data_IF_383206743907
#
_entry.id   IF_383206743907
#
_cell.length_a   1.000
_cell.length_b   1.000
_cell.length_c   1.000
_cell.angle_alpha   90.00
_cell.angle_beta   90.00
_cell.angle_gamma   90.00
#
_symmetry.space_group_name_H-M   'P 1'
#
loop_
_entity.id
_entity.type
_entity.pdbx_description
1 polymer ?
#
# COMPACT_ATOMS: atom_id res chain seq x y z
N UNK A 1 -4.32 -18.13 -0.38
CA UNK A 1 -3.43 -18.88 -0.25
C UNK A 1 -1.60 -18.32 -0.72
N UNK A 2 -0.72 -18.59 -0.57
CA UNK A 2 0.43 -18.05 -1.22
C UNK A 2 1.31 -18.81 -2.25
N UNK A 3 1.48 -18.10 -3.77
CA UNK A 3 1.54 -19.02 -4.18
C UNK A 3 3.23 -18.38 -5.04
N UNK A 4 3.67 -19.50 -5.36
CA UNK A 4 5.19 -19.33 -5.82
C UNK A 4 5.61 -19.76 -6.79
N UNK A 5 4.98 -20.74 -7.10
CA UNK A 5 5.07 -21.96 -8.43
C UNK A 5 4.67 -21.24 -9.86
N UNK A 6 4.14 -19.81 -9.71
CA UNK A 6 3.71 -19.23 -11.01
C UNK A 6 3.71 -17.91 -10.62
N UNK A 7 3.36 -16.85 -11.92
CA UNK A 7 3.60 -15.65 -11.53
C UNK A 7 1.82 -15.07 -11.96
N UNK A 8 1.89 -13.97 -12.35
CA UNK A 8 0.62 -13.40 -12.20
C UNK A 8 0.23 -13.28 -13.99
N UNK A 9 1.29 -12.85 -14.88
CA UNK A 9 1.21 -13.36 -16.39
C UNK A 9 1.04 -14.81 -17.03
N UNK A 10 1.75 -15.25 -16.37
CA UNK A 10 1.30 -16.99 -16.78
C UNK A 10 -0.29 -17.24 -15.76
N UNK A 11 -0.55 -17.08 -15.09
CA UNK A 11 -2.40 -17.05 -14.74
C UNK A 11 -3.09 -16.06 -15.54
N UNK A 12 -3.01 -15.26 -15.99
CA UNK A 12 -3.86 -14.35 -17.01
C UNK A 12 -3.89 -13.05 -15.82
N UNK A 13 -3.14 -12.32 -14.94
CA UNK A 13 -3.21 -11.28 -14.61
C UNK A 13 -2.40 -10.28 -14.53
N UNK A 14 -2.80 -9.37 -14.14
CA UNK A 14 -2.22 -8.05 -14.86
C UNK A 14 -2.57 -6.64 -13.98
N UNK A 15 -1.77 -5.80 -13.56
CA UNK A 15 -1.84 -4.67 -12.91
C UNK A 15 -2.85 -3.66 -13.56
N UNK A 16 -4.14 -3.18 -12.81
CA UNK A 16 -5.01 -2.65 -13.63
C UNK A 16 -4.66 -1.06 -13.32
N UNK A 17 -5.12 -0.28 -13.89
CA UNK A 17 -4.86 1.12 -13.80
C UNK A 17 -5.39 2.19 -12.26
N UNK A 18 -4.78 2.82 -11.88
CA UNK A 18 -5.23 3.62 -10.17
C UNK A 18 -6.66 3.91 -10.53
N UNK A 19 -7.34 4.16 -11.86
CA UNK A 19 -8.61 4.73 -12.01
C UNK A 19 -9.50 3.81 -12.40
N UNK A 20 -9.06 2.06 -12.04
CA UNK A 20 -10.12 1.09 -12.58
C UNK A 20 -11.07 0.93 -11.26
N UNK A 21 -12.00 0.61 -10.88
CA UNK A 21 -13.24 0.22 -9.91
C UNK A 21 -12.80 -0.17 -8.82
N UNK A 22 -12.34 0.16 -7.70
CA UNK A 22 -11.40 -0.36 -6.63
C UNK A 22 -12.82 -1.26 -6.14
N UNK A 23 -12.18 -2.06 -5.44
CA UNK A 23 -13.34 -2.85 -4.22
C UNK A 23 -12.71 -2.40 -3.13
N UNK A 24 -11.91 -1.65 -2.51
CA UNK A 24 -11.49 -1.49 -1.40
C UNK A 24 -10.50 -0.56 -1.49
N UNK A 25 -10.38 0.23 -0.30
CA UNK A 25 -9.17 1.12 0.32
C UNK A 25 -8.67 0.37 1.25
N UNK A 26 -7.20 0.07 1.27
CA UNK A 26 -6.68 -0.04 2.66
C UNK A 26 -5.47 1.24 3.29
N UNK A 27 -5.97 1.57 4.94
CA UNK A 27 -5.24 2.33 5.11
C UNK A 27 -4.51 1.04 6.65
N UNK A 28 -3.31 2.38 7.52
CA UNK A 28 -2.49 1.67 8.36
C UNK A 28 -2.75 2.82 9.16
N UNK A 29 -3.24 2.56 9.96
CA UNK A 29 -3.09 3.30 11.54
C UNK A 29 -2.02 3.73 11.84
N UNK A 30 -1.77 5.30 11.45
CA UNK A 30 -0.55 5.87 12.37
C UNK A 30 -0.25 5.92 13.80
N UNK A 31 0.89 5.33 14.09
CA UNK A 31 1.51 5.37 15.56
C UNK A 31 2.66 5.52 15.38
N UNK A 32 3.59 5.55 14.38
CA UNK A 32 4.86 5.71 14.54
C UNK A 32 5.48 6.83 14.96
N UNK A 33 5.88 7.49 16.45
CA UNK A 33 6.46 8.86 17.04
C UNK A 33 7.36 9.09 15.91
N UNK A 34 8.10 8.75 14.86
CA UNK A 34 8.95 9.40 14.29
C UNK A 34 8.79 9.63 12.83
N UNK A 35 7.84 9.03 12.92
CA UNK A 35 6.76 9.84 11.28
C UNK A 35 5.80 10.71 11.49
N UNK A 36 4.94 10.83 12.76
CA UNK A 36 4.07 11.41 12.91
C UNK A 36 4.26 11.90 14.70
N UNK A 37 4.62 12.80 14.61
CA UNK A 37 4.76 14.10 15.57
C UNK A 37 3.73 13.80 16.65
N UNK A 38 3.81 14.05 17.89
CA UNK A 38 2.63 14.31 18.59
C UNK A 38 1.30 13.31 19.20
N UNK A 39 2.24 12.41 19.25
CA UNK A 39 1.55 10.95 19.03
C UNK A 39 0.41 10.29 18.47
N UNK A 40 0.65 11.07 16.87
CA UNK A 40 -0.23 10.70 15.38
C UNK A 40 -1.11 11.40 15.91
N UNK A 41 -1.83 11.71 16.92
CA UNK A 41 -2.79 12.78 17.33
C UNK A 41 -3.91 13.71 16.24
N UNK A 42 -3.09 14.20 15.49
CA UNK A 42 -3.39 15.05 14.28
C UNK A 42 -3.58 14.06 12.81
N UNK A 43 -2.75 13.11 12.91
CA UNK A 43 -2.65 12.51 11.21
C UNK A 43 -3.95 11.34 11.61
N UNK A 44 -3.94 10.99 13.18
CA UNK A 44 -5.12 9.61 13.12
C UNK A 44 -6.43 10.56 12.90
N UNK A 45 -6.49 11.92 13.12
CA UNK A 45 -7.87 12.89 13.06
C UNK A 45 -8.18 12.57 11.39
N UNK A 46 -7.23 13.08 11.04
CA UNK A 46 -7.19 13.21 9.66
C UNK A 46 -7.43 11.63 8.60
N UNK A 47 -7.15 11.48 9.27
CA UNK A 47 -6.85 9.36 8.88
C UNK A 47 -8.26 9.17 9.16
N UNK A 48 -9.33 9.33 9.90
CA UNK A 48 -10.38 8.78 10.73
C UNK A 48 -11.55 9.90 9.49
N UNK A 49 -10.97 10.99 9.02
CA UNK A 49 -12.28 12.16 8.67
C UNK A 49 -12.12 10.76 6.35
N UNK A 50 -11.06 10.70 6.95
CA UNK A 50 -10.52 10.28 4.72
C UNK A 50 -11.37 8.93 4.99
N UNK A 51 -11.06 8.02 6.07
CA UNK A 51 -11.82 6.52 6.07
C UNK A 51 -13.26 6.80 6.26
N UNK A 52 -13.81 7.68 6.17
CA UNK A 52 -14.92 8.14 6.79
C UNK A 52 -15.67 8.38 5.45
N UNK A 53 -15.07 9.70 4.69
CA UNK A 53 -15.51 9.84 3.27
C UNK A 53 -15.31 8.76 2.41
N UNK A 54 -14.57 7.71 2.20
CA UNK A 54 -14.07 6.96 1.19
C UNK A 54 -15.17 6.30 1.76
N UNK A 55 -15.31 5.53 2.73
CA UNK A 55 -16.23 4.42 3.29
C UNK A 55 -17.85 4.88 2.69
N UNK A 56 -18.19 5.63 2.39
CA UNK A 56 -19.75 6.39 1.56
C UNK A 56 -19.40 5.62 0.02
N UNK A 57 -18.13 5.17 -0.35
CA UNK A 57 -18.31 4.86 -2.07
C UNK A 57 -17.93 3.37 -2.14
N UNK A 58 -16.85 2.96 -1.41
CA UNK A 58 -16.15 1.74 -1.09
C UNK A 58 -15.93 1.16 0.38
N UNK A 59 -15.64 0.00 0.27
CA UNK A 59 -14.85 -0.62 1.83
C UNK A 59 -13.64 0.17 2.23
N UNK A 60 -13.60 0.53 3.47
CA UNK A 60 -12.36 0.63 3.92
C UNK A 60 -11.68 -0.49 4.90
N UNK A 61 -10.63 -0.57 4.46
CA UNK A 61 -9.71 -1.66 5.99
C UNK A 61 -8.57 -0.71 6.34
N UNK A 62 -9.02 -0.55 7.85
CA UNK A 62 -7.49 0.30 8.66
C UNK A 62 -6.98 -0.86 9.14
N UNK A 63 -5.46 -0.96 9.03
CA UNK A 63 -4.82 -2.30 9.97
C UNK A 63 -4.21 -1.30 10.84
N UNK A 64 -4.30 -1.89 11.82
CA UNK A 64 -3.87 -1.55 13.12
C UNK A 64 -3.39 -2.81 14.07
N UNK A 65 -1.99 -2.34 14.83
CA UNK A 65 -0.86 -3.16 15.34
C UNK A 65 -2.16 -3.68 16.89
N UNK A 66 -2.03 -4.57 17.20
CA UNK A 66 -2.16 -5.48 18.37
C UNK A 66 -2.70 -4.28 19.47
N UNK A 67 -1.28 -3.28 19.77
CA UNK A 67 -1.73 -2.82 21.05
C UNK A 67 -2.49 -1.50 20.90
N UNK A 68 -2.73 -0.82 19.55
CA UNK A 68 -4.29 0.37 18.94
C UNK A 68 -5.02 -0.16 18.62
N UNK A 69 -5.25 -1.53 18.29
CA UNK A 69 -6.40 -1.76 17.32
C UNK A 69 -7.45 -1.16 18.34
N UNK A 70 -7.47 -1.60 19.30
CA UNK A 70 -9.03 -1.09 20.22
C UNK A 70 -8.98 0.22 20.28
N UNK A 71 -8.29 1.05 20.23
CA UNK A 71 -8.15 2.94 20.26
C UNK A 71 -8.42 2.89 18.67
N UNK A 72 -7.93 2.53 17.88
CA UNK A 72 -8.70 2.73 16.25
C UNK A 72 -10.07 2.35 15.97
N UNK A 73 -10.20 1.17 16.49
CA UNK A 73 -12.02 0.74 16.85
C UNK A 73 -12.72 1.60 17.18
N UNK A 74 -12.40 2.19 18.35
CA UNK A 74 -13.32 2.99 19.30
C UNK A 74 -13.36 4.35 18.61
N UNK A 75 -12.47 4.95 17.70
CA UNK A 75 -12.05 6.29 17.29
C UNK A 75 -13.36 5.84 15.84
N UNK A 76 -13.09 5.45 14.85
CA UNK A 76 -14.14 4.94 14.17
C UNK A 76 -15.60 4.85 14.44
N UNK A 77 -15.60 3.93 15.43
CA UNK A 77 -17.10 3.70 16.19
C UNK A 77 -17.62 4.72 16.56
N UNK A 78 -17.06 5.37 17.21
CA UNK A 78 -17.69 6.92 17.68
C UNK A 78 -17.94 7.91 16.90
N UNK A 79 -17.60 8.05 15.45
CA UNK A 79 -17.86 8.71 14.55
C UNK A 79 -19.34 7.94 13.64
N UNK A 80 -19.56 6.52 13.60
CA UNK A 80 -20.29 6.06 13.55
C UNK A 80 -21.47 6.37 14.38
N UNK A 81 -22.05 6.11 15.22
CA UNK A 81 -22.38 6.42 16.38
C UNK A 81 -23.12 8.22 16.89
N UNK A 82 -22.26 8.81 15.90
CA UNK A 82 -22.46 10.18 15.37
C UNK A 82 -23.29 10.16 14.81
N UNK A 83 -22.50 10.39 13.30
CA UNK A 83 -23.40 9.78 11.94
C UNK A 83 -24.89 9.38 12.04
N UNK A 84 -25.04 8.28 12.66
CA UNK A 84 -26.45 7.22 12.93
C UNK A 84 -27.19 8.00 13.91
N UNK A 85 -26.88 8.71 15.05
CA UNK A 85 -27.11 9.11 16.04
C UNK A 85 -28.28 10.60 15.72
N UNK A 86 -27.25 11.11 14.91
CA UNK A 86 -27.82 12.62 14.72
C UNK A 86 -29.22 12.44 13.46
N UNK A 87 -28.55 11.30 13.13
CA UNK A 87 -29.92 11.24 11.99
C UNK A 87 -31.08 10.33 12.27
N UNK A 88 -32.34 10.43 13.24
CA UNK A 88 -33.08 9.97 13.66
C UNK A 88 -34.30 9.79 12.77
N UNK A 89 -33.58 10.39 11.45
CA UNK A 89 -34.48 10.46 10.29
C UNK A 89 -33.62 10.06 9.00
N UNK A 90 -32.33 9.29 8.99
CA UNK A 90 -31.86 8.82 8.10
C UNK A 90 -32.63 7.61 7.30
N UNK A 91 -32.50 7.65 6.49
CA UNK A 91 -32.70 5.99 5.21
C UNK A 91 -32.02 4.79 5.97
N UNK A 92 -32.83 3.77 5.66
CA UNK A 92 -31.69 2.61 6.03
C UNK A 92 -30.38 3.07 5.34
N UNK A 93 -30.28 3.61 4.17
CA UNK A 93 -29.57 3.28 3.41
C UNK A 93 -28.30 4.26 4.01
N UNK A 94 -28.32 5.09 4.74
CA UNK A 94 -27.12 5.75 5.95
C UNK A 94 -26.23 5.03 6.76
N UNK A 95 -27.74 4.02 7.31
CA UNK A 95 -27.31 3.31 8.31
C UNK A 95 -25.89 1.89 7.73
N UNK A 96 -26.55 1.87 6.07
CA UNK A 96 -25.81 0.67 5.51
C UNK A 96 -24.76 0.69 5.37
N UNK A 97 -24.28 2.67 4.86
CA UNK A 97 -22.98 3.42 4.46
C UNK A 97 -22.19 3.29 5.48
N UNK A 98 -21.97 2.49 6.63
CA UNK A 98 -20.73 2.12 7.12
C UNK A 98 -19.82 1.15 6.44
N UNK A 99 -19.10 1.31 6.21
CA UNK A 99 -18.39 0.26 5.78
C UNK A 99 -16.51 0.48 5.66
N UNK A 100 -16.38 0.61 7.06
CA UNK A 100 -14.96 0.54 7.82
C UNK A 100 -14.87 -0.72 9.00
N UNK A 101 -14.09 -1.41 8.46
CA UNK A 101 -13.43 -2.41 9.21
C UNK A 101 -11.81 -2.22 9.32
N UNK A 102 -11.47 -2.60 10.83
CA UNK A 102 -10.19 -2.40 11.48
C UNK A 102 -9.96 -3.32 11.57
N UNK A 103 -8.54 -3.95 10.82
CA UNK A 103 -7.94 -5.43 10.99
C UNK A 103 -6.89 -5.74 11.91
N UNK A 104 -6.58 -6.61 12.84
CA UNK A 104 -5.17 -6.59 13.42
C UNK A 104 -4.02 -7.01 12.27
N UNK A 105 -3.34 -6.31 11.98
CA UNK A 105 -2.28 -6.83 11.42
C UNK A 105 -0.94 -5.74 11.87
N UNK A 106 0.12 -6.23 12.51
CA UNK A 106 1.57 -5.64 12.59
C UNK A 106 1.74 -4.91 11.81
N UNK A 107 2.32 -3.27 11.51
CA UNK A 107 3.19 -2.59 11.09
C UNK A 107 4.06 -1.82 11.76
N UNK A 108 5.50 -1.61 11.03
CA UNK A 108 6.15 -0.52 11.56
C UNK A 108 6.01 1.30 11.29
N UNK A 109 5.16 1.50 10.25
CA UNK A 109 4.62 2.64 9.98
C UNK A 109 3.45 2.70 9.20
N UNK A 110 3.01 3.50 8.66
CA UNK A 110 1.26 3.96 8.34
C UNK A 110 1.57 4.45 6.63
N UNK A 111 2.64 3.39 5.58
CA UNK A 111 2.51 3.55 4.65
C UNK A 111 1.90 2.10 3.26
N UNK A 112 0.60 2.42 3.71
CA UNK A 112 -0.28 1.07 3.07
C UNK A 112 0.37 0.90 1.66
N UNK A 113 0.65 2.19 0.79
CA UNK A 113 1.22 2.18 -0.86
C UNK A 113 2.04 1.39 -1.02
N UNK A 114 2.69 1.48 0.10
CA UNK A 114 4.43 0.55 -0.01
C UNK A 114 4.25 -0.62 0.67
N UNK A 115 3.71 -1.28 1.73
CA UNK A 115 4.19 -2.21 2.30
C UNK A 115 3.09 -3.14 1.85
N UNK A 116 1.41 -3.08 1.74
CA UNK A 116 0.16 -3.25 1.20
C UNK A 116 0.54 -4.00 -0.12
N UNK A 117 -0.20 -4.99 -0.22
CA UNK A 117 -0.07 -5.64 -1.76
C UNK A 117 -0.42 -4.86 -2.76
N UNK A 118 0.37 -5.18 -3.64
CA UNK A 118 -0.21 -4.47 -4.70
C UNK A 118 -1.05 -5.79 -5.79
N UNK A 119 -2.60 -5.09 -5.75
CA UNK A 119 -3.66 -5.91 -6.50
C UNK A 119 -2.91 -6.34 -8.19
N UNK A 120 -3.36 -7.21 -8.76
CA UNK A 120 -3.65 -7.65 -9.93
C UNK A 120 -4.65 -8.65 -10.16
N UNK A 121 -5.52 -8.16 -11.61
CA UNK A 121 -6.69 -8.41 -12.05
C UNK A 121 -6.96 -9.38 -12.88
N UNK A 122 -7.17 -11.07 -13.36
CA UNK A 122 -7.55 -11.42 -14.31
C UNK A 122 -8.70 -10.71 -15.26
N UNK A 123 -7.97 -10.82 -16.74
CA UNK A 123 -8.50 -10.32 -17.95
C UNK A 123 -9.99 -10.63 -17.55
N UNK A 124 -10.18 -12.09 -17.63
CA UNK A 124 -11.52 -13.16 -18.10
C UNK A 124 -11.95 -13.01 -17.20
N UNK A 125 -11.77 -13.21 -15.85
CA UNK A 125 -12.87 -13.66 -14.62
C UNK A 125 -13.06 -12.34 -13.79
N UNK A 126 -11.95 -11.65 -13.68
CA UNK A 126 -12.09 -10.50 -12.88
C UNK A 126 -11.50 -11.09 -11.61
N UNK A 127 -11.04 -12.06 -11.34
CA UNK A 127 -10.77 -12.07 -10.32
C UNK A 127 -9.58 -11.57 -9.28
N UNK A 128 -9.02 -11.06 -8.39
CA UNK A 128 -8.32 -10.36 -7.89
C UNK A 128 -7.49 -11.06 -6.81
N UNK A 129 -6.08 -10.80 -7.32
CA UNK A 129 -4.68 -11.41 -6.47
C UNK A 129 -4.09 -10.31 -5.74
N UNK A 130 -3.02 -10.69 -4.49
CA UNK A 130 -2.63 -9.82 -4.05
C UNK A 130 -0.63 -10.03 -4.88
N UNK A 131 0.18 -9.02 -4.76
CA UNK A 131 1.13 -9.19 -4.77
C UNK A 131 1.92 -8.94 -3.19
N UNK A 132 3.08 -9.95 -2.85
CA UNK A 132 3.66 -9.83 -2.07
C UNK A 132 5.57 -9.70 -1.97
N UNK A 133 5.55 -7.71 -2.35
CA UNK A 133 6.89 -7.54 -2.76
C UNK A 133 8.26 -7.85 -1.70
N UNK A 134 8.94 -7.76 -1.59
CA UNK A 134 9.93 -7.49 -0.55
C UNK A 134 9.94 -5.84 -0.02
N UNK A 135 9.80 -5.99 1.14
CA UNK A 135 10.24 -4.28 1.70
C UNK A 135 11.28 -4.35 2.38
N UNK A 136 11.93 -3.14 2.88
CA UNK A 136 13.17 -3.06 3.05
C UNK A 136 13.15 -1.53 3.71
N UNK A 137 12.13 -0.76 3.93
CA UNK A 137 12.13 0.55 4.48
C UNK A 137 12.72 1.68 3.76
N UNK A 138 12.38 1.17 2.22
CA UNK A 138 13.33 2.08 0.85
C UNK A 138 14.35 2.21 0.45
N UNK A 139 15.37 1.10 1.39
CA UNK A 139 16.64 1.22 1.01
C UNK A 139 17.00 -0.02 1.86
N UNK A 140 17.20 -0.44 2.94
CA UNK A 140 17.62 -1.30 4.17
C UNK A 140 19.07 -0.88 4.93
N UNK A 141 19.90 -1.68 4.68
CA UNK A 141 21.02 -0.95 5.30
C UNK A 141 21.88 0.26 4.83
N UNK A 142 21.72 0.26 3.29
CA UNK A 142 22.06 1.27 2.52
C UNK A 142 21.88 3.07 2.47
N UNK A 143 20.10 2.86 3.18
CA UNK A 143 19.65 4.03 3.02
C UNK A 143 18.22 4.22 3.45
N UNK A 144 17.86 3.19 4.03
CA UNK A 144 16.75 3.04 4.69
C UNK A 144 16.41 3.98 5.80
N UNK A 145 14.75 4.20 5.44
CA UNK A 145 14.72 5.04 6.56
C UNK A 145 14.48 5.01 8.10
N UNK A 146 14.28 3.58 8.10
CA UNK A 146 14.25 2.93 9.48
C UNK A 146 14.66 1.81 9.39
N UNK A 147 15.52 0.90 10.35
CA UNK A 147 15.76 -0.04 10.87
C UNK A 147 14.95 -0.68 11.19
N UNK A 148 14.40 -2.26 11.10
CA UNK A 148 13.16 -3.06 12.07
C UNK A 148 11.92 -2.98 10.98
N UNK A 149 12.11 -2.95 9.71
CA UNK A 149 10.88 -3.27 9.35
C UNK A 149 10.11 -4.44 9.06
N UNK A 150 10.46 -5.81 9.53
CA UNK A 150 10.12 -6.93 9.37
C UNK A 150 8.68 -6.97 9.37
N UNK A 151 7.75 -6.01 10.10
CA UNK A 151 6.46 -6.01 10.03
C UNK A 151 5.81 -5.05 9.16
N UNK A 152 6.08 -4.58 8.27
CA UNK A 152 5.81 -3.71 7.03
C UNK A 152 6.02 -4.96 5.95
N UNK A 153 7.33 -5.60 5.80
CA UNK A 153 7.65 -6.44 5.13
C UNK A 153 6.46 -8.01 5.05
N UNK A 154 5.83 -7.94 6.00
CA UNK A 154 5.05 -9.19 6.35
C UNK A 154 3.19 -8.90 6.06
N UNK A 155 3.47 -7.67 6.06
CA UNK A 155 1.85 -6.85 5.78
C UNK A 155 1.09 -7.26 4.66
N UNK A 156 1.70 -6.92 3.52
CA UNK A 156 0.92 -7.66 2.20
C UNK A 156 0.34 -9.19 2.64
N UNK A 157 1.26 -10.03 3.01
CA UNK A 157 0.88 -11.71 3.05
C UNK A 157 -0.31 -11.81 3.83
N UNK A 158 -0.08 -10.82 5.28
CA UNK A 158 -0.85 -11.12 6.32
C UNK A 158 -1.86 -10.34 5.61
N UNK A 159 -2.08 -9.38 5.17
CA UNK A 159 -3.51 -8.96 4.80
C UNK A 159 -4.23 -9.94 3.72
N UNK A 160 -3.27 -10.40 3.19
CA UNK A 160 -4.19 -11.64 1.59
C UNK A 160 -4.74 -12.61 2.84
N UNK A 161 -3.95 -13.12 3.34
CA UNK A 161 -4.22 -14.58 4.35
C UNK A 161 -5.87 -13.90 4.64
N UNK A 162 -6.01 -12.82 5.92
CA UNK A 162 -7.01 -12.21 6.65
C UNK A 162 -8.45 -12.18 5.88
N UNK A 163 -7.98 -11.62 4.39
CA UNK A 163 -8.71 -11.58 3.62
C UNK A 163 -9.45 -12.86 2.91
N UNK A 164 -8.83 -13.27 2.48
CA UNK A 164 -9.10 -14.47 1.52
C UNK A 164 -8.32 -14.63 0.26
N UNK A 165 -7.78 -13.55 0.00
CA UNK A 165 -6.58 -13.15 -1.19
C UNK A 165 -6.16 -13.72 -1.71
N UNK A 166 -5.74 -14.85 -2.51
CA UNK A 166 -4.09 -15.35 -2.89
C UNK A 166 -3.14 -14.53 -3.09
N UNK A 167 -1.92 -14.86 -2.89
CA UNK A 167 -0.56 -13.92 -2.91
C UNK A 167 0.18 -14.27 -3.64
N UNK A 168 0.82 -13.53 -4.92
CA UNK A 168 1.97 -14.02 -5.20
C UNK A 168 2.93 -14.00 -4.77
N UNK A 169 3.91 -14.94 -4.09
CA UNK A 169 5.23 -13.80 -3.55
C UNK A 169 6.29 -13.89 -4.42
N UNK A 170 6.76 -12.88 -4.79
CA UNK A 170 7.75 -12.26 -5.29
C UNK A 170 8.92 -11.94 -4.75
N UNK A 171 9.32 -12.70 -3.03
CA UNK A 171 10.30 -12.02 -2.66
C UNK A 171 11.98 -12.91 -3.92
N UNK A 172 12.49 -12.73 -3.38
CA UNK A 172 13.52 -11.49 -3.01
C UNK A 172 13.41 -10.50 -3.64
N UNK A 173 12.51 -9.92 -4.49
CA UNK A 173 12.68 -8.60 -5.66
C UNK A 173 12.31 -7.56 -4.56
N UNK A 174 13.14 -7.02 -4.41
CA UNK A 174 12.60 -5.08 -3.46
C UNK A 174 11.80 -4.55 -4.76
N UNK A 175 10.71 -4.51 -3.97
CA UNK A 175 9.72 -3.25 -4.81
C UNK A 175 8.98 -2.32 -3.72
N UNK A 176 8.20 -1.32 -4.26
CA UNK A 176 7.58 -0.43 -3.48
C UNK A 176 6.24 -0.13 -3.74
N UNK A 177 4.70 -0.12 -4.13
CA UNK A 177 3.49 -0.08 -4.64
C UNK A 177 3.88 1.20 -5.17
N UNK A 178 4.63 2.32 -4.55
CA UNK A 178 4.59 3.80 -4.71
C UNK A 178 5.82 4.21 -5.78
N UNK A 179 6.87 2.84 -6.32
CA UNK A 179 7.50 3.05 -7.31
C UNK A 179 7.25 2.74 -8.39
N UNK A 180 5.59 2.18 -8.99
CA UNK A 180 5.38 1.88 -9.97
C UNK A 180 3.82 2.64 -10.20
N UNK A 181 3.61 2.67 -11.95
CA UNK A 181 2.30 3.54 -11.81
C UNK A 181 2.27 2.97 -13.40
N UNK A 182 0.78 2.61 -13.05
CA UNK A 182 0.42 1.83 -14.42
C UNK A 182 -0.80 2.11 -15.28
N UNK A 183 -1.08 2.28 -16.25
CA UNK A 183 -2.06 2.74 -17.27
C UNK A 183 -3.14 1.51 -17.11
N UNK A 184 -3.14 0.48 -16.51
CA UNK A 184 -3.94 -1.03 -17.06
C UNK A 184 -3.98 -1.36 -18.58
N UNK A 185 -3.07 -0.86 -19.31
CA UNK A 185 -3.10 -1.53 -20.74
C UNK A 185 -1.71 -1.55 -20.80
N UNK A 186 -1.09 -2.32 -19.91
CA UNK A 186 0.04 -2.69 -20.01
C UNK A 186 1.26 -1.50 -20.31
N UNK A 187 1.18 -0.14 -20.00
CA UNK A 187 2.35 0.46 -19.71
C UNK A 187 2.27 0.78 -18.79
N UNK A 188 4.06 0.45 -17.89
CA UNK A 188 4.21 0.75 -16.56
C UNK A 188 5.44 1.66 -16.68
N UNK A 189 5.37 3.01 -15.78
CA UNK A 189 6.36 4.24 -15.75
C UNK A 189 7.18 3.60 -14.27
N UNK A 190 8.39 3.91 -14.16
CA UNK A 190 9.32 3.55 -12.99
C UNK A 190 10.44 5.08 -13.32
N UNK A 191 11.47 5.36 -12.18
CA UNK A 191 12.20 5.57 -12.25
C UNK A 191 13.87 4.46 -11.98
N UNK A 192 14.65 5.28 -12.50
CA UNK A 192 16.33 4.39 -12.68
C UNK A 192 16.97 5.30 -11.26
N UNK A 193 16.33 5.98 -10.53
CA UNK A 193 16.89 6.31 -9.11
C UNK A 193 16.26 5.71 -8.06
N UNK A 194 15.16 5.02 -7.93
CA UNK A 194 14.61 3.96 -7.48
C UNK A 194 15.18 2.65 -7.45
N UNK A 195 14.76 2.29 -8.82
CA UNK A 195 14.88 0.79 -8.67
C UNK A 195 15.96 0.16 -8.78
N UNK A 196 17.00 1.34 -9.70
CA UNK A 196 18.10 0.86 -10.04
C UNK A 196 18.89 1.07 -8.45
N UNK A 197 18.86 2.22 -8.24
CA UNK A 197 19.34 2.38 -6.41
C UNK A 197 20.33 1.43 -5.60
N UNK A 198 21.40 1.02 -5.22
CA UNK A 198 21.75 0.10 -4.46
C UNK A 198 20.99 -0.21 -3.18
N UNK A 199 19.86 0.62 -2.60
CA UNK A 199 19.46 0.46 -1.58
C UNK A 199 18.09 -0.16 -2.08
N UNK A 200 17.86 -0.83 -3.37
CA UNK A 200 16.88 -1.99 -3.48
C UNK A 200 17.44 -3.45 -3.75
N UNK A 201 17.35 -3.34 -5.32
CA UNK A 201 18.39 -4.64 -5.93
C UNK A 201 20.06 -4.61 -6.71
N UNK A 202 20.66 -4.30 -5.65
CA UNK A 202 22.19 -3.85 -6.14
C UNK A 202 22.44 -5.12 -7.26
N UNK A 203 22.00 -6.11 -7.19
CA UNK A 203 22.38 -7.49 -7.78
C UNK A 203 21.66 -7.32 -9.55
N UNK A 204 21.10 -6.53 -9.71
CA UNK A 204 19.92 -6.82 -10.84
C UNK A 204 20.17 -5.96 -12.06
N UNK A 205 20.74 -6.05 -12.87
CA UNK A 205 20.49 -4.87 -14.53
C UNK A 205 19.33 -4.93 -14.58
N UNK A 206 18.85 -4.02 -15.59
CA UNK A 206 17.72 -2.67 -15.91
C UNK A 206 16.94 -3.96 -16.36
N UNK A 207 17.12 -4.95 -17.27
CA UNK A 207 16.54 -5.59 -18.15
C UNK A 207 15.97 -6.75 -17.26
N UNK A 208 17.06 -7.66 -16.13
CA UNK A 208 16.49 -8.25 -15.17
C UNK A 208 15.02 -7.85 -14.50
N UNK A 209 15.44 -5.98 -14.25
CA UNK A 209 14.12 -5.85 -13.32
C UNK A 209 13.24 -5.52 -14.28
N UNK A 210 13.60 -4.87 -15.51
CA UNK A 210 12.29 -5.49 -16.18
C UNK A 210 10.78 -6.05 -16.91
N UNK A 211 12.22 -7.82 -16.82
CA UNK A 211 11.55 -8.95 -16.57
C UNK A 211 10.64 -9.61 -15.90
N UNK A 212 11.36 -8.73 -13.78
CA UNK A 212 10.06 -8.93 -13.14
C UNK A 212 8.46 -8.27 -13.26
N UNK A 213 8.73 -6.83 -13.96
CA UNK A 213 8.03 -5.88 -13.91
C UNK A 213 6.86 -7.06 -14.69
N UNK A 214 7.77 -7.21 -16.26
CA UNK A 214 6.87 -7.92 -17.07
C UNK A 214 5.91 -8.95 -16.13
N UNK A 215 6.65 -9.77 -15.29
CA UNK A 215 5.89 -10.42 -14.99
C UNK A 215 4.77 -11.16 -14.34
N UNK A 216 5.02 -9.90 -12.91
CA UNK A 216 4.24 -9.62 -12.03
C UNK A 216 2.98 -8.73 -12.64
N UNK A 217 3.68 -7.52 -12.97
CA UNK A 217 2.13 -6.43 -13.64
C UNK A 217 1.83 -6.62 -14.78
N UNK A 218 1.98 -7.64 -15.88
CA UNK A 218 1.97 -7.88 -16.97
C UNK A 218 1.83 -6.77 -17.79
N UNK A 219 3.32 -5.88 -17.72
CA UNK A 219 4.25 -5.13 -18.37
C UNK A 219 4.20 -5.01 -20.02
N UNK A 220 3.94 -4.60 -20.93
CA UNK A 220 4.26 -4.65 -22.44
C UNK A 220 5.54 -3.54 -22.49
N UNK A 221 5.27 -2.43 -22.09
CA UNK A 221 6.39 -1.53 -22.39
C UNK A 221 6.79 -0.51 -20.75
N UNK A 222 7.74 -0.51 -20.76
CA UNK A 222 8.31 0.12 -19.62
C UNK A 222 9.08 1.10 -19.89
N UNK A 223 8.20 2.61 -18.97
CA UNK A 223 9.36 3.75 -19.38
C UNK A 223 10.16 4.00 -18.04
N UNK A 224 11.03 4.36 -18.71
CA UNK A 224 12.07 4.74 -17.44
C UNK A 224 11.97 6.24 -17.56
N UNK A 225 12.26 6.96 -15.95
CA UNK A 225 12.51 8.28 -16.44
C UNK A 225 13.57 8.85 -14.89
N UNK A 226 14.53 9.18 -15.53
CA UNK A 226 16.13 8.68 -14.50
C UNK A 226 16.15 9.28 -12.84
N UNK A 227 15.03 10.49 -13.03
CA UNK A 227 14.60 10.71 -11.70
C UNK A 227 13.65 11.18 -11.18
N UNK A 228 13.02 11.26 -9.83
CA UNK A 228 11.81 10.92 -9.26
C UNK A 228 11.37 12.96 -9.06
N UNK A 229 10.82 13.16 -8.26
CA UNK A 229 10.79 14.63 -8.41
C UNK A 229 11.48 15.63 -7.60
N UNK A 230 11.81 16.87 -8.51
CA UNK A 230 12.64 17.78 -7.65
C UNK A 230 12.71 18.36 -6.55
N UNK A 231 13.74 18.21 -5.10
CA UNK A 231 14.04 17.98 -3.68
C UNK A 231 12.71 17.30 -3.42
N UNK A 232 12.79 16.32 -3.70
CA UNK A 232 12.00 15.20 -3.54
C UNK A 232 13.22 14.31 -2.64
N UNK A 233 13.40 13.81 -1.39
CA UNK A 233 14.69 12.68 -1.26
C UNK A 233 14.56 11.63 -2.56
N UNK A 234 15.35 11.98 -3.68
CA UNK A 234 15.67 11.47 -5.18
C UNK A 234 15.24 9.81 -4.62
N UNK A 235 14.47 9.60 -4.29
CA UNK A 235 13.89 8.24 -4.67
C UNK A 235 12.21 7.92 -3.93
N UNK A 236 11.54 8.75 -3.70
CA UNK A 236 9.89 8.94 -3.47
C UNK A 236 9.22 9.89 -3.55
N UNK A 237 8.52 10.14 -4.08
CA UNK A 237 6.93 10.99 -4.16
C UNK A 237 6.82 12.03 -2.99
N UNK A 238 6.96 11.19 -1.78
CA UNK A 238 6.32 11.67 -0.32
C UNK A 238 7.43 11.84 0.62
N UNK A 239 8.53 11.01 0.13
CA UNK A 239 9.98 11.01 1.48
C UNK A 239 10.00 12.15 1.73
N UNK A 240 9.98 13.90 1.56
CA UNK A 240 10.91 14.74 1.81
C UNK A 240 9.26 15.94 1.92
N UNK A 241 8.71 15.93 2.69
CA UNK A 241 7.93 16.49 3.17
C UNK A 241 8.78 17.17 4.67
N UNK A 242 9.69 16.72 5.34
CA UNK A 242 10.45 17.08 6.03
C UNK A 242 11.68 17.61 5.59
N UNK A 243 11.76 19.04 5.76
CA UNK A 243 13.21 19.68 5.73
C UNK A 243 14.08 18.95 6.95
N UNK A 244 15.41 18.29 6.36
CA UNK A 244 16.35 18.56 7.55
C UNK A 244 16.46 19.96 7.96
N UNK A 245 16.61 20.44 9.04
CA UNK A 245 17.07 21.55 9.80
C UNK A 245 18.39 21.67 9.86
N UNK A 246 19.20 20.87 9.13
CA UNK A 246 20.89 20.91 9.48
C UNK A 246 21.53 20.58 7.84
N UNK A 247 21.79 21.90 7.42
CA UNK A 247 23.07 22.15 6.37
C UNK A 247 22.44 23.51 6.15
#
# INVERSE_FOLDING_TARGET
MRITDTTPIEDGYYMPAEYDRHKATIMIWPVRTGSWPYNAVAAQNVFVDIAHIISRHEKVYILADEKHYAQAEARFMKIKDAVTGECNKASEDIKAAWNIEVVCIETDDAWARDVCPTFVKNGHTGDVRGINWKFNAWGGDYDGLYKNWEKDDKAALQFCNMTGYDCYDANPFVLEGGSIHSDGEGTVIVTDSCLLSKGRNPDMSREQIEHKLKKYLGAKKIIWIPYGIYNGASRWLWSRLRGNPSR
#
